data_IF_224774976928
#
_entry.id   IF_224774976928
#
_cell.length_a   1.000
_cell.length_b   1.000
_cell.length_c   1.000
_cell.angle_alpha   90.00
_cell.angle_beta   90.00
_cell.angle_gamma   90.00
#
_symmetry.space_group_name_H-M   'P 1'
#
loop_
_entity.id
_entity.type
_entity.pdbx_description
1 polymer ?
#
# COMPACT_ATOMS: atom_id res chain seq x y z
N UNK A 1 10.91 -2.20 -7.53
CA UNK A 1 10.69 -3.28 -6.55
C UNK A 1 10.63 -4.36 -6.10
N UNK A 2 11.23 -4.78 -5.08
CA UNK A 2 11.07 -6.41 -5.13
C UNK A 2 9.44 -6.86 -3.71
N UNK A 3 9.13 -7.89 -4.15
CA UNK A 3 8.53 -8.46 -3.45
C UNK A 3 8.64 -9.32 -2.39
N UNK A 4 8.42 -9.62 -1.18
CA UNK A 4 8.56 -10.54 -0.27
C UNK A 4 7.59 -12.14 -0.56
N UNK A 5 6.93 -11.56 -1.19
CA UNK A 5 5.41 -12.65 -1.70
C UNK A 5 4.87 -12.38 -2.72
N UNK A 6 4.86 -12.95 -3.90
CA UNK A 6 4.43 -12.77 -5.17
C UNK A 6 2.41 -12.43 -5.26
N UNK A 7 2.19 -10.99 -5.98
CA UNK A 7 0.70 -10.93 -5.68
C UNK A 7 -0.17 -12.53 -6.51
N UNK A 8 -1.71 -12.33 -6.49
CA UNK A 8 -2.46 -13.36 -7.21
C UNK A 8 -2.20 -13.55 -8.01
N UNK A 9 -2.05 -14.83 -9.02
CA UNK A 9 -2.06 -14.53 -10.23
C UNK A 9 -3.64 -14.57 -10.57
N UNK A 10 -4.20 -14.27 -9.92
CA UNK A 10 -5.81 -13.50 -10.90
C UNK A 10 -5.89 -12.13 -10.37
N UNK A 11 -4.72 -11.15 -9.76
CA UNK A 11 -4.44 -9.95 -9.79
C UNK A 11 -2.98 -9.54 -9.92
N UNK A 12 -2.34 -9.92 -10.65
CA UNK A 12 -0.96 -9.62 -10.69
C UNK A 12 -0.53 -8.03 -11.16
N UNK A 13 -1.27 -7.37 -11.65
CA UNK A 13 -1.44 -5.99 -11.86
C UNK A 13 -0.29 -6.58 -13.37
N UNK A 14 0.48 -4.73 -13.17
CA UNK A 14 1.69 -5.05 -14.46
C UNK A 14 2.92 -5.27 -13.70
N UNK A 15 2.97 -6.18 -12.14
CA UNK A 15 3.96 -6.65 -11.89
C UNK A 15 4.50 -5.75 -10.60
N UNK A 16 5.84 -5.98 -10.02
CA UNK A 16 5.93 -5.44 -8.73
C UNK A 16 6.38 -3.89 -9.26
N UNK A 17 6.62 -3.35 -10.81
CA UNK A 17 6.98 -2.30 -10.92
C UNK A 17 5.44 -0.87 -10.91
N UNK A 18 4.91 -1.41 -10.88
CA UNK A 18 3.73 -0.98 -10.61
C UNK A 18 3.85 -0.07 -9.35
N UNK A 19 4.10 -0.48 -8.24
CA UNK A 19 4.02 0.15 -6.98
C UNK A 19 4.90 1.42 -7.06
N UNK A 20 5.58 2.04 -8.28
CA UNK A 20 5.98 3.32 -8.56
C UNK A 20 6.63 3.53 -9.89
N UNK A 21 4.75 3.74 -10.70
CA UNK A 21 5.37 3.82 -11.86
C UNK A 21 4.42 5.35 -12.06
N UNK A 22 4.03 5.77 -11.03
CA UNK A 22 3.08 6.97 -11.03
C UNK A 22 1.19 6.51 -11.83
N UNK A 23 1.31 5.70 -11.67
CA UNK A 23 -0.64 4.73 -12.30
C UNK A 23 -1.27 4.86 -10.94
N UNK A 24 -2.22 5.33 -10.74
CA UNK A 24 -3.29 5.10 -10.10
C UNK A 24 -4.26 4.37 -9.99
N UNK A 25 -5.15 3.29 -9.31
CA UNK A 25 -5.72 1.75 -9.99
C UNK A 25 -7.05 3.01 -9.58
N UNK A 26 -8.48 2.51 -10.54
CA UNK A 26 -9.30 2.59 -10.68
C UNK A 26 -10.32 1.72 -9.46
N UNK A 27 -10.93 1.96 -8.42
CA UNK A 27 -11.68 0.95 -7.93
C UNK A 27 -12.84 0.24 -8.86
N UNK A 28 -13.34 1.02 -9.49
CA UNK A 28 -14.14 0.53 -10.21
C UNK A 28 -13.91 -0.81 -11.41
N UNK A 29 -12.70 -0.66 -11.35
CA UNK A 29 -11.72 -1.83 -12.16
C UNK A 29 -10.49 -2.37 -11.62
N UNK A 30 -10.67 -3.35 -10.27
CA UNK A 30 -9.56 -3.89 -10.06
C UNK A 30 -8.91 -4.92 -10.89
N UNK A 31 -8.97 -5.12 -11.98
CA UNK A 31 -8.48 -6.17 -13.25
C UNK A 31 -7.59 -5.56 -13.34
N UNK A 32 -6.98 -3.95 -13.72
CA UNK A 32 -5.65 -3.64 -13.89
C UNK A 32 -5.15 -2.38 -12.95
N UNK A 33 -3.79 -2.14 -12.83
CA UNK A 33 -3.20 -1.28 -11.70
C UNK A 33 -3.36 -1.28 -10.47
N UNK A 34 -3.55 -2.16 -10.07
CA UNK A 34 -3.43 -2.64 -8.94
C UNK A 34 -2.80 -4.37 -8.49
N UNK A 35 -1.95 -4.52 -7.78
CA UNK A 35 -1.17 -5.89 -6.95
C UNK A 35 -2.33 -6.70 -5.95
N UNK A 36 -2.76 -7.65 -6.17
CA UNK A 36 -3.84 -7.89 -5.17
C UNK A 36 -3.16 -9.11 -4.76
N UNK A 37 -3.58 -9.50 -3.14
CA UNK A 37 -3.08 -10.43 -2.29
C UNK A 37 -4.13 -10.95 -1.46
N UNK A 38 -4.43 -11.81 -1.44
CA UNK A 38 -5.74 -12.87 -0.49
C UNK A 38 -5.42 -13.30 0.77
N UNK A 39 -5.62 -13.13 1.80
CA UNK A 39 -5.39 -13.43 2.99
C UNK A 39 -3.36 -13.00 3.64
N UNK A 40 -3.24 -12.36 2.51
CA UNK A 40 -1.65 -12.44 2.75
C UNK A 40 -1.34 -11.11 2.71
N UNK A 41 -0.21 -10.34 3.41
CA UNK A 41 0.48 -8.89 3.52
C UNK A 41 1.04 -8.76 2.05
N UNK A 42 1.21 -7.29 2.35
CA UNK A 42 2.64 -6.66 1.46
C UNK A 42 3.52 -6.42 1.91
N UNK A 43 4.79 -7.18 1.50
CA UNK A 43 5.82 -6.36 2.06
C UNK A 43 6.83 -6.18 0.94
N UNK A 44 7.06 -5.31 0.35
CA UNK A 44 7.71 -4.51 -0.77
C UNK A 44 9.11 -3.96 -0.45
N UNK A 45 10.25 -4.41 -0.52
CA UNK A 45 11.42 -2.97 -0.82
C UNK A 45 11.60 -2.34 -2.09
N UNK A 46 11.58 -1.28 -1.99
CA UNK A 46 12.59 0.01 -3.26
C UNK A 46 13.46 0.27 -2.87
N UNK A 47 14.10 0.21 -4.15
CA UNK A 47 15.91 0.84 -4.27
C UNK A 47 15.66 2.57 -4.61
N UNK A 48 15.58 3.45 -3.96
CA UNK A 48 15.63 4.95 -4.50
C UNK A 48 16.49 4.98 -5.63
N UNK A 49 17.44 3.87 -5.95
CA UNK A 49 18.75 4.19 -6.76
C UNK A 49 20.03 5.15 -6.16
N UNK A 50 19.20 6.37 -5.33
CA UNK A 50 20.43 6.62 -4.59
C UNK A 50 19.99 7.52 -3.43
N UNK A 51 21.06 7.47 -2.28
CA UNK A 51 20.65 8.37 -0.49
C UNK A 51 19.93 9.41 -1.16
N UNK A 52 18.73 9.53 -0.71
CA UNK A 52 17.91 10.51 -0.48
C UNK A 52 17.44 11.25 1.28
N UNK A 53 17.08 12.34 1.33
CA UNK A 53 16.14 12.73 2.32
C UNK A 53 15.01 12.15 2.18
N UNK A 54 14.04 12.05 3.48
CA UNK A 54 12.81 11.67 2.79
C UNK A 54 11.85 12.00 4.47
N UNK A 55 10.91 12.59 4.48
CA UNK A 55 10.37 13.23 5.18
C UNK A 55 8.74 13.23 5.10
N UNK A 56 8.38 12.53 3.69
CA UNK A 56 6.95 12.08 3.95
C UNK A 56 7.39 10.65 2.85
N UNK A 57 6.15 9.61 3.70
CA UNK A 57 6.04 8.71 3.15
C UNK A 57 4.56 8.28 2.81
N UNK A 58 4.22 7.07 1.97
CA UNK A 58 2.56 6.77 1.70
C UNK A 58 2.85 5.56 0.77
N UNK A 59 1.25 4.94 0.64
CA UNK A 59 0.77 3.61 0.32
C UNK A 59 -0.48 3.99 -0.20
N UNK A 60 -1.10 3.83 -1.18
CA UNK A 60 -2.23 3.77 -1.99
C UNK A 60 -2.93 2.73 -1.90
N UNK A 61 -4.34 2.50 -1.53
CA UNK A 61 -5.34 1.53 -1.48
C UNK A 61 -6.54 1.92 -1.54
N UNK A 62 -6.99 0.74 -2.33
CA UNK A 62 -8.57 0.91 -2.31
C UNK A 62 -9.45 -0.26 -0.91
N UNK A 63 -10.66 0.48 -0.94
CA UNK A 63 -11.38 -0.65 -0.11
C UNK A 63 -12.43 -0.61 -1.64
N UNK A 64 -13.21 -1.80 -1.62
CA UNK A 64 -14.64 -2.40 -2.19
C UNK A 64 -15.00 -3.63 -1.75
N UNK A 65 -15.91 -3.27 -0.25
CA UNK A 65 -16.33 -4.55 0.34
C UNK A 65 -17.09 -5.51 -0.63
N UNK A 66 -17.69 -4.93 -1.51
CA UNK A 66 -18.95 -5.56 -2.06
C UNK A 66 -18.27 -7.18 -2.60
N UNK A 67 -16.30 -6.93 -3.54
CA UNK A 67 -15.41 -8.36 -3.54
C UNK A 67 -14.22 -8.38 -2.40
N UNK A 68 -15.05 -7.86 -1.19
CA UNK A 68 -14.20 -8.40 0.21
C UNK A 68 -12.66 -7.70 -0.17
N UNK A 69 -12.80 -6.77 -0.76
CA UNK A 69 -11.29 -5.80 -0.50
C UNK A 69 -11.48 -4.69 0.58
N UNK A 70 -10.75 -4.80 1.47
CA UNK A 70 -10.11 -4.16 2.36
C UNK A 70 -8.94 -3.16 2.76
N UNK A 71 -9.18 -2.11 3.38
CA UNK A 71 -7.94 -0.76 2.98
C UNK A 71 -7.00 -1.78 4.45
N UNK A 72 -5.60 -1.71 3.88
CA UNK A 72 -4.81 -2.40 5.31
C UNK A 72 -5.07 -1.81 6.78
N UNK A 73 -5.21 -2.52 8.01
CA UNK A 73 -5.22 -2.01 9.32
C UNK A 73 -4.05 -1.08 9.30
N UNK A 74 -2.74 -1.68 9.05
CA UNK A 74 -1.50 -1.27 9.40
C UNK A 74 -0.83 -0.74 8.16
N UNK A 75 0.22 0.03 7.96
CA UNK A 75 0.85 0.37 7.18
C UNK A 75 2.37 0.34 7.63
N UNK A 76 3.21 -0.02 8.32
CA UNK A 76 4.97 0.03 8.96
C UNK A 76 5.50 0.50 7.48
N UNK A 77 6.66 1.47 7.46
CA UNK A 77 7.38 1.96 6.58
C UNK A 77 8.56 1.66 7.68
N UNK A 78 9.56 1.05 6.61
CA UNK A 78 11.45 1.23 7.05
C UNK A 78 12.22 1.64 6.01
N UNK A 79 13.03 2.21 6.77
CA UNK A 79 14.53 2.71 5.59
C UNK A 79 15.46 1.84 6.04
N UNK A 80 16.72 1.93 5.00
CA UNK A 80 17.86 1.50 4.96
C UNK A 80 19.02 2.44 4.02
N UNK A 81 19.86 2.37 4.54
CA UNK A 81 21.23 2.63 3.56
C UNK A 81 21.53 1.65 2.56
N UNK A 82 21.39 0.50 3.32
CA UNK A 82 22.52 -0.95 2.54
C UNK A 82 21.23 -1.82 2.28
N UNK A 83 20.20 -1.37 2.25
CA UNK A 83 19.31 -2.49 1.88
C UNK A 83 19.06 -3.94 2.34
N UNK A 84 20.24 -4.13 3.29
CA UNK A 84 19.86 -5.38 5.00
C UNK A 84 18.78 -4.73 5.92
N UNK A 85 19.57 -3.94 6.31
CA UNK A 85 19.80 -3.42 7.80
C UNK A 85 18.26 -2.25 7.57
N UNK A 86 16.88 -2.52 8.26
CA UNK A 86 15.87 -1.79 8.01
C UNK A 86 15.44 -1.07 9.34
N UNK A 87 15.39 0.30 9.71
CA UNK A 87 14.93 0.82 10.51
C UNK A 87 13.38 1.21 10.57
N UNK A 88 12.49 1.11 11.50
CA UNK A 88 11.49 1.64 11.38
C UNK A 88 11.44 2.72 11.59
N UNK A 89 10.58 3.57 10.72
CA UNK A 89 10.27 5.20 10.79
C UNK A 89 8.78 5.84 11.16
N UNK A 90 7.54 4.56 11.09
CA UNK A 90 6.61 5.38 10.65
C UNK A 90 5.24 4.04 11.10
N UNK A 91 4.51 4.35 11.32
CA UNK A 91 3.42 3.12 11.07
C UNK A 91 2.34 4.37 11.05
N UNK A 92 1.39 3.84 10.13
CA UNK A 92 0.30 4.22 10.05
C UNK A 92 -1.18 3.53 10.26
N UNK A 93 -1.92 3.93 10.99
CA UNK A 93 -3.09 3.01 11.43
C UNK A 93 -4.22 3.48 10.68
N UNK A 94 -5.40 2.11 10.00
CA UNK A 94 -6.75 2.21 9.53
C UNK A 94 -7.81 1.50 10.43
N UNK A 95 -8.75 2.45 10.92
CA UNK A 95 -9.90 2.10 10.96
C UNK A 95 -10.92 1.01 10.26
N UNK A 96 -10.19 -0.12 10.64
CA UNK A 96 -10.99 -1.27 9.74
C UNK A 96 -11.43 -2.29 10.44
N UNK A 97 -12.57 -3.75 10.03
CA UNK A 97 -13.64 -3.11 8.78
C UNK A 97 -14.46 -1.82 9.34
N UNK A 98 -14.50 -1.41 7.66
CA UNK A 98 -15.75 -0.54 7.75
C UNK A 98 -16.70 -0.83 6.92
N UNK A 99 -17.80 -0.62 6.51
CA UNK A 99 -19.12 -1.31 5.94
C UNK A 99 -19.32 -0.32 4.72
N UNK A 100 -17.77 0.81 4.43
CA UNK A 100 -18.23 2.03 3.58
C UNK A 100 -17.82 0.78 2.35
N UNK A 101 -18.80 1.15 1.08
CA UNK A 101 -19.52 0.53 0.15
C UNK A 101 -18.00 0.39 -0.89
N UNK A 102 -17.45 1.70 -1.05
CA UNK A 102 -16.22 1.92 -2.24
C UNK A 102 -15.08 2.94 -1.71
N UNK A 103 -13.82 2.76 -1.38
CA UNK A 103 -13.02 3.62 -0.80
C UNK A 103 -11.38 3.82 -1.39
N UNK A 104 -11.09 5.00 -1.89
CA UNK A 104 -9.64 5.14 -2.30
C UNK A 104 -9.07 5.93 -1.32
N UNK A 105 -7.90 5.31 -1.02
CA UNK A 105 -7.13 6.44 0.16
C UNK A 105 -5.45 6.38 -0.15
N UNK A 106 -5.35 7.41 0.01
CA UNK A 106 -3.09 7.24 0.30
C UNK A 106 -3.22 7.20 1.77
N UNK A 107 -2.56 6.11 1.77
CA UNK A 107 -2.29 5.93 3.23
C UNK A 107 -0.80 6.55 4.37
N UNK A 108 -0.90 8.03 3.81
CA UNK A 108 0.23 8.38 4.25
C UNK A 108 0.77 9.15 5.75
N UNK A 109 2.19 9.34 5.87
CA UNK A 109 2.58 9.69 7.26
C UNK A 109 3.91 10.50 6.73
N UNK A 110 3.77 12.09 7.99
CA UNK A 110 5.16 12.83 7.80
C UNK A 110 6.16 12.45 8.95
N UNK A 111 7.09 12.34 9.04
CA UNK A 111 8.17 11.93 9.50
C UNK A 111 9.24 12.64 9.91
N UNK A 112 10.30 12.93 11.08
CA UNK A 112 11.83 13.20 10.92
C UNK A 112 12.60 12.98 9.98
N UNK A 113 12.79 13.76 9.33
CA UNK A 113 13.86 13.70 8.03
C UNK A 113 15.03 12.78 8.52
N UNK A 114 14.94 11.77 7.09
CA UNK A 114 16.20 10.76 7.19
C UNK A 114 16.74 10.68 6.53
N UNK A 115 17.71 10.14 5.83
CA UNK A 115 18.81 10.02 4.97
C UNK A 115 18.02 8.10 4.72
N UNK A 116 17.51 8.16 3.57
CA UNK A 116 17.78 6.27 3.03
C UNK A 116 17.78 6.26 1.57
N UNK A 117 18.54 5.20 1.33
CA UNK A 117 18.27 4.78 -0.34
C UNK A 117 17.50 3.25 -0.53
N UNK A 118 16.91 2.95 0.22
CA UNK A 118 15.91 1.56 0.24
C UNK A 118 14.44 1.48 1.22
N UNK A 119 13.34 1.64 0.84
CA UNK A 119 12.32 1.35 1.99
C UNK A 119 11.70 0.54 1.87
N UNK A 120 11.05 0.26 2.40
CA UNK A 120 10.58 -1.31 3.22
C UNK A 120 9.36 -0.94 3.41
N UNK A 121 8.08 -1.58 2.81
CA UNK A 121 6.90 -1.04 3.34
C UNK A 121 5.96 -2.40 3.17
N UNK A 122 5.48 -2.52 5.04
CA UNK A 122 4.75 -3.50 4.89
C UNK A 122 3.11 -3.46 5.26
N UNK A 123 2.38 -3.83 4.23
CA UNK A 123 0.59 -3.19 3.92
C UNK A 123 0.28 -4.51 5.26
N UNK A 124 -0.48 -4.56 6.49
CA UNK A 124 -1.31 -5.43 6.99
C UNK A 124 -2.47 -6.01 6.15
N UNK A 125 -3.05 -7.30 5.70
CA UNK A 125 -4.12 -7.99 5.59
C UNK A 125 -4.90 -7.80 6.65
N UNK A 126 -6.40 -7.80 6.33
CA UNK A 126 -7.38 -7.79 7.40
C UNK A 126 -7.17 -9.04 7.89
N UNK A 127 -7.04 -10.08 6.89
CA UNK A 127 -7.19 -11.71 7.23
C UNK A 127 -8.34 -12.41 6.30
N UNK A 128 -9.26 -12.36 7.64
CA UNK A 128 -10.73 -12.60 7.23
C UNK A 128 -11.68 -11.90 7.05
N UNK A 129 -12.64 -11.90 6.47
CA UNK A 129 -13.70 -10.85 6.11
C UNK A 129 -14.68 -11.41 7.22
N UNK A 130 -15.25 -9.60 7.93
CA UNK A 130 -15.90 -9.76 9.14
C UNK A 130 -17.48 -10.18 8.77
N UNK A 131 -17.78 -10.80 9.95
CA UNK A 131 -18.95 -11.36 10.36
C UNK A 131 -20.23 -10.27 9.91
N UNK A 132 -20.29 -9.04 9.64
CA UNK A 132 -21.44 -8.15 9.11
C UNK A 132 -20.97 -8.52 7.43
N UNK A 133 -20.68 -9.03 6.56
CA UNK A 133 -20.23 -9.51 5.50
C UNK A 133 -20.88 -10.44 4.85
N UNK A 134 -21.27 -10.86 3.76
CA UNK A 134 -22.10 -12.00 3.31
C UNK A 134 -21.28 -12.84 2.82
N UNK A 135 -19.79 -12.74 2.85
CA UNK A 135 -18.38 -13.16 2.24
C UNK A 135 -17.57 -13.57 4.06
N UNK A 136 -18.33 -13.89 5.04
CA UNK A 136 -17.95 -14.22 6.46
C UNK A 136 -16.76 -15.17 6.30
N UNK A 137 -16.06 -14.88 6.89
CA UNK A 137 -14.96 -16.25 7.26
C UNK A 137 -13.78 -16.75 6.22
N UNK A 138 -14.47 -15.82 4.63
CA UNK A 138 -13.65 -15.97 3.93
C UNK A 138 -11.54 -14.86 4.02
N UNK A 139 -11.22 -15.31 3.18
CA UNK A 139 -9.90 -14.71 3.14
C UNK A 139 -10.42 -13.18 2.51
N UNK A 140 -9.68 -12.01 3.46
CA UNK A 140 -9.98 -10.42 2.44
C UNK A 140 -8.55 -10.13 1.32
N UNK A 141 -8.82 -9.38 0.39
CA UNK A 141 -8.20 -9.25 -0.57
C UNK A 141 -7.58 -7.49 -0.04
N UNK A 142 -6.65 -7.72 0.00
CA UNK A 142 -5.94 -6.32 -0.17
C UNK A 142 -5.12 -5.40 -1.34
N UNK A 143 -5.65 -4.93 -2.15
CA UNK A 143 -5.07 -4.05 -3.19
C UNK A 143 -4.53 -2.76 -2.73
N UNK A 144 -3.14 -2.84 -3.68
CA UNK A 144 -1.93 -2.07 -4.00
C UNK A 144 -1.58 -0.91 -5.16
N UNK A 145 -1.52 -0.25 -5.24
CA UNK A 145 -1.61 0.42 -6.84
C UNK A 145 0.10 1.54 -6.48
N UNK A 146 0.28 2.07 -5.20
CA UNK A 146 1.24 2.85 -5.51
C UNK A 146 1.82 2.80 -4.03
N UNK A 147 3.43 3.20 -4.10
CA UNK A 147 3.98 3.25 -3.11
C UNK A 147 5.10 4.90 -2.67
N UNK A 148 4.38 5.94 -1.79
CA UNK A 148 4.96 7.01 -2.06
C UNK A 148 5.99 7.63 -1.30
N UNK A 149 7.02 8.41 -2.25
CA UNK A 149 8.40 8.91 -1.57
C UNK A 149 8.26 10.28 -1.84
N UNK A 150 8.29 11.33 -1.09
CA UNK A 150 8.24 12.38 -0.72
C UNK A 150 6.80 13.23 -1.88
N UNK A 151 5.55 12.58 -1.75
CA UNK A 151 4.80 12.60 -2.58
C UNK A 151 4.54 14.58 -2.90
N UNK A 152 4.50 15.37 -3.53
CA UNK A 152 4.61 16.36 -4.26
C UNK A 152 3.10 16.89 -4.03
N UNK A 153 2.71 17.54 -3.14
CA UNK A 153 1.38 18.30 -2.72
C UNK A 153 1.07 18.81 -4.31
N UNK A 154 0.07 18.70 -5.03
CA UNK A 154 -0.40 19.40 -6.32
C UNK A 154 -0.69 21.04 -5.45
N UNK A 155 -0.57 21.57 -5.94
CA UNK A 155 -0.88 23.30 -5.36
C UNK A 155 -2.16 23.19 -6.33
N UNK A 156 -3.26 22.77 -5.81
CA UNK A 156 -4.25 23.45 -6.09
C UNK A 156 -4.57 25.16 -5.83
N UNK A 157 -3.85 25.61 -6.86
CA UNK A 157 -4.42 26.98 -7.42
C UNK A 157 -5.56 27.34 -7.39
N UNK A 158 -5.93 27.45 -6.31
CA UNK A 158 -7.25 28.49 -6.36
C UNK A 158 -7.00 30.24 -6.40
N UNK A 159 -7.56 29.72 -7.90
CA UNK A 159 -7.89 30.85 -8.44
C UNK A 159 -9.48 31.24 -8.51
#
# INVERSE_FOLDING_TARGET
>A
PILASPPSPNYPGTGPAELVDGITGDPENLKSDWLGFEGEDLVATIDLGKTISVEELGLSSCQVTSAGVFLPPTVEFSVSLNGKDFKSVATTTTEVPQKKSVDTRILSTKIKEVKARHLRVHAKNLGTIPDWHQAKGRKAWLFIDEILVNPQRSRKNHR
#
